data_IF_511426581848
#
_entry.id   IF_511426581848
#
_cell.length_a   1.000
_cell.length_b   1.000
_cell.length_c   1.000
_cell.angle_alpha   90.00
_cell.angle_beta   90.00
_cell.angle_gamma   90.00
#
_symmetry.space_group_name_H-M   'P 1'
#
loop_
_entity.id
_entity.type
_entity.pdbx_description
1 polymer ?
#
# COMPACT_ATOMS: atom_id res chain seq x y z
N UNK A 1 -15.35 -33.96 6.61
CA UNK A 1 -14.00 -33.76 7.80
C UNK A 1 -14.23 -33.15 8.89
N UNK A 2 -13.98 -33.53 9.94
CA UNK A 2 -14.41 -32.51 11.20
C UNK A 2 -13.46 -31.37 11.22
N UNK A 3 -13.80 -30.51 11.79
CA UNK A 3 -13.13 -28.84 12.29
C UNK A 3 -13.20 -29.04 13.99
N UNK A 4 -11.81 -28.71 13.75
CA UNK A 4 -11.42 -28.29 15.32
C UNK A 4 -11.42 -26.46 15.55
N UNK A 5 -11.59 -25.89 16.66
CA UNK A 5 -11.56 -24.68 16.96
C UNK A 5 -9.65 -24.58 16.98
N UNK A 6 -9.60 -23.52 16.36
CA UNK A 6 -7.86 -23.08 15.86
C UNK A 6 -7.12 -21.52 16.77
N UNK A 7 -7.47 -20.91 16.41
CA UNK A 7 -7.35 -19.69 17.17
C UNK A 7 -8.82 -18.47 16.98
N UNK A 8 -8.80 -17.33 17.71
CA UNK A 8 -9.74 -16.59 17.85
C UNK A 8 -9.22 -15.02 17.53
N UNK A 9 -9.18 -14.29 16.27
CA UNK A 9 -8.70 -12.52 16.16
C UNK A 9 -9.72 -12.08 16.63
N UNK A 10 -9.55 -10.71 17.49
CA UNK A 10 -10.54 -9.87 17.53
C UNK A 10 -9.51 -8.65 17.20
N UNK A 11 -10.54 -7.84 16.03
CA UNK A 11 -9.88 -6.82 15.04
C UNK A 11 -10.69 -5.73 15.97
N UNK A 12 -10.21 -4.56 15.47
CA UNK A 12 -10.51 -3.36 16.56
C UNK A 12 -10.17 -1.84 15.60
N UNK A 13 -10.71 -1.30 15.53
CA UNK A 13 -11.02 0.15 14.41
C UNK A 13 -12.02 0.72 14.27
N UNK A 14 -12.31 1.59 13.75
CA UNK A 14 -13.17 2.34 12.90
C UNK A 14 -14.11 1.50 11.70
N UNK A 15 -13.42 0.85 10.69
CA UNK A 15 -13.37 -0.20 10.16
C UNK A 15 -13.91 -1.56 10.26
N UNK A 16 -14.04 -1.64 11.31
CA UNK A 16 -14.68 -2.87 12.08
C UNK A 16 -15.51 -2.83 12.72
N UNK A 17 -16.48 -1.72 13.24
CA UNK A 17 -17.52 -1.33 13.46
C UNK A 17 -18.77 -1.83 12.96
N UNK A 18 -19.83 -1.84 12.81
CA UNK A 18 -20.89 -2.75 12.54
C UNK A 18 -20.88 -3.81 12.16
N UNK A 19 -19.51 -4.62 12.49
CA UNK A 19 -19.49 -6.01 12.01
C UNK A 19 -19.26 -6.03 10.41
N UNK A 20 -18.52 -4.86 9.92
CA UNK A 20 -18.08 -4.96 8.81
C UNK A 20 -16.55 -5.32 9.00
N UNK A 21 -16.01 -6.41 8.07
CA UNK A 21 -14.60 -6.79 8.13
C UNK A 21 -13.92 -6.89 6.70
N UNK A 22 -13.47 -5.70 6.33
CA UNK A 22 -12.79 -5.78 5.23
C UNK A 22 -12.30 -6.59 4.62
N UNK A 23 -12.38 -7.14 3.42
CA UNK A 23 -11.55 -8.31 2.81
C UNK A 23 -9.95 -8.60 3.02
N UNK A 24 -9.58 -6.96 2.69
CA UNK A 24 -8.10 -6.92 2.98
C UNK A 24 -7.21 -6.98 4.16
N UNK A 25 -8.03 -7.59 5.25
CA UNK A 25 -7.92 -8.03 6.36
C UNK A 25 -7.42 -9.63 6.92
N UNK A 26 -8.66 -9.99 5.70
CA UNK A 26 -8.35 -11.47 5.68
C UNK A 26 -7.02 -11.99 4.85
N UNK A 27 -5.99 -10.90 4.46
CA UNK A 27 -4.32 -11.42 4.24
C UNK A 27 -4.00 -11.75 5.78
N UNK A 28 -4.07 -11.06 6.82
CA UNK A 28 -4.01 -11.37 7.83
C UNK A 28 -3.95 -12.64 8.92
N UNK A 29 -5.11 -13.25 8.57
CA UNK A 29 -5.47 -14.60 8.90
C UNK A 29 -4.35 -16.25 8.06
N UNK A 30 -4.18 -15.92 6.51
CA UNK A 30 -3.15 -16.38 5.83
C UNK A 30 -1.82 -15.81 6.24
N UNK A 31 -1.30 -14.53 6.65
CA UNK A 31 0.14 -14.34 7.17
C UNK A 31 0.10 -15.13 8.30
N UNK A 32 -1.02 -15.25 9.39
CA UNK A 32 -0.64 -16.18 10.33
C UNK A 32 -0.38 -17.23 10.27
N UNK A 33 -1.83 -17.95 9.33
CA UNK A 33 -0.90 -19.59 8.86
C UNK A 33 0.33 -19.84 8.42
N UNK A 34 0.66 -19.04 7.61
CA UNK A 34 2.29 -19.29 6.95
C UNK A 34 3.52 -18.91 8.41
N UNK A 35 2.68 -17.91 9.51
CA UNK A 35 4.21 -18.00 10.61
C UNK A 35 3.65 -19.32 11.71
N UNK A 36 2.46 -19.59 11.88
CA UNK A 36 2.63 -20.92 12.29
C UNK A 36 3.07 -21.96 11.66
N UNK A 37 2.85 -22.29 10.70
CA UNK A 37 3.36 -23.40 9.33
C UNK A 37 5.20 -23.15 9.47
N UNK A 38 5.48 -21.81 9.74
CA UNK A 38 7.16 -21.65 9.97
C UNK A 38 7.60 -22.20 10.77
N UNK A 39 6.60 -21.69 12.65
CA UNK A 39 7.08 -22.52 13.84
C UNK A 39 7.40 -23.85 13.80
N UNK A 40 5.92 -24.42 13.17
CA UNK A 40 6.12 -25.39 13.34
C UNK A 40 6.81 -26.61 12.55
N UNK A 41 7.47 -26.00 11.41
CA UNK A 41 8.68 -26.57 10.26
C UNK A 41 9.87 -26.49 11.67
N UNK A 42 10.06 -25.58 12.49
CA UNK A 42 11.14 -25.51 13.32
C UNK A 42 11.18 -26.22 14.07
N UNK A 43 9.89 -26.30 15.06
CA UNK A 43 9.86 -27.67 15.98
C UNK A 43 9.73 -28.94 15.42
N UNK A 44 9.47 -29.62 14.46
CA UNK A 44 9.78 -30.67 13.54
C UNK A 44 11.24 -31.03 13.82
N UNK A 45 11.68 -29.80 13.13
CA UNK A 45 13.08 -30.05 12.66
C UNK A 45 14.11 -29.84 14.18
N UNK A 46 13.60 -29.65 14.83
CA UNK A 46 14.09 -29.67 16.20
C UNK A 46 14.35 -30.92 17.09
N UNK A 47 13.02 -31.36 17.13
CA UNK A 47 12.76 -32.75 17.65
C UNK A 47 12.99 -33.99 16.80
N UNK A 48 13.29 -33.91 15.53
CA UNK A 48 13.64 -34.77 14.60
C UNK A 48 14.87 -34.66 14.06
N UNK A 49 15.90 -34.01 14.37
CA UNK A 49 17.25 -33.90 13.91
C UNK A 49 17.82 -35.01 12.87
N UNK A 50 17.63 -36.35 12.96
CA UNK A 50 17.86 -36.92 12.29
C UNK A 50 17.23 -36.96 10.61
N UNK A 51 16.30 -36.23 10.60
CA UNK A 51 15.13 -35.96 9.29
C UNK A 51 15.84 -34.86 8.57
N UNK A 52 16.68 -34.85 7.73
CA UNK A 52 16.52 -34.10 6.85
C UNK A 52 15.80 -33.11 6.13
N UNK A 53 14.35 -34.13 5.77
CA UNK A 53 13.36 -33.55 5.10
C UNK A 53 11.49 -33.95 5.95
N UNK A 54 10.86 -32.57 5.56
CA UNK A 54 9.51 -32.35 5.94
C UNK A 54 9.06 -33.88 5.60
N UNK A 55 7.90 -34.16 6.85
CA UNK A 55 7.16 -34.95 5.62
C UNK A 55 6.74 -34.92 4.20
N UNK A 56 5.89 -35.76 3.60
CA UNK A 56 4.91 -35.52 2.31
C UNK A 56 3.83 -34.38 2.69
N UNK A 57 3.05 -33.38 2.20
CA UNK A 57 2.09 -32.71 2.26
C UNK A 57 2.31 -31.89 3.85
N UNK A 58 3.46 -31.74 4.39
CA UNK A 58 3.57 -30.81 5.71
C UNK A 58 2.86 -29.48 6.04
N UNK A 59 2.70 -28.86 4.62
CA UNK A 59 2.32 -27.28 4.92
C UNK A 59 1.04 -27.34 4.37
N UNK A 60 0.40 -28.40 3.33
CA UNK A 60 -1.30 -28.72 2.98
C UNK A 60 -1.62 -29.48 4.29
N UNK A 61 -1.19 -30.37 5.01
CA UNK A 61 -2.13 -30.48 6.32
C UNK A 61 -2.60 -29.41 7.29
N UNK A 62 -2.17 -28.41 7.48
CA UNK A 62 -2.54 -26.97 7.94
C UNK A 62 -3.98 -26.43 7.33
N UNK A 63 -4.69 -26.96 7.03
CA UNK A 63 -5.43 -26.25 6.63
C UNK A 63 -7.08 -25.26 7.48
N UNK A 64 -6.85 -24.33 7.65
CA UNK A 64 -7.34 -23.17 8.33
C UNK A 64 -8.33 -23.00 7.38
N UNK A 65 -9.71 -22.43 7.85
CA UNK A 65 -10.85 -22.09 7.25
C UNK A 65 -11.96 -21.26 8.46
N UNK A 66 -12.15 -20.48 8.00
CA UNK A 66 -13.04 -19.14 8.67
C UNK A 66 -14.66 -19.64 8.81
N UNK A 67 -14.50 -20.35 10.36
CA UNK A 67 -15.40 -20.65 11.12
C UNK A 67 -16.81 -19.64 10.85
N UNK A 68 -17.71 -20.29 11.56
CA UNK A 68 -19.13 -19.29 11.19
C UNK A 68 -19.14 -18.34 12.04
N UNK A 69 -19.53 -17.26 11.76
CA UNK A 69 -19.45 -15.69 12.33
C UNK A 69 -20.35 -15.86 13.29
N UNK A 70 -20.47 -15.58 14.10
CA UNK A 70 -22.26 -15.05 14.99
C UNK A 70 -22.18 -13.82 14.13
N UNK A 71 -24.05 -13.59 13.93
CA UNK A 71 -24.45 -12.15 13.64
C UNK A 71 -23.73 -11.11 14.23
N UNK A 72 -23.04 -10.54 13.37
CA UNK A 72 -22.39 -8.93 14.12
C UNK A 72 -21.16 -8.73 14.16
N UNK A 73 -20.46 -10.32 14.22
CA UNK A 73 -19.27 -10.64 14.38
C UNK A 73 -17.97 -10.11 13.77
N UNK A 74 -17.26 -8.96 13.95
CA UNK A 74 -15.85 -8.87 13.44
C UNK A 74 -14.84 -9.28 13.98
N UNK A 75 -14.89 -10.84 14.69
CA UNK A 75 -14.16 -11.87 15.52
C UNK A 75 -14.10 -12.94 14.58
N UNK A 76 -13.36 -13.17 13.76
CA UNK A 76 -13.21 -14.87 12.75
C UNK A 76 -12.30 -16.19 13.71
N UNK A 77 -13.53 -16.66 14.40
CA UNK A 77 -13.20 -17.88 14.33
C UNK A 77 -12.55 -18.82 13.62
N UNK A 78 -11.11 -18.98 13.46
CA UNK A 78 -10.22 -19.58 12.48
C UNK A 78 -10.52 -21.34 13.30
N UNK A 79 -11.00 -22.10 12.33
CA UNK A 79 -11.36 -23.58 12.44
C UNK A 79 -10.34 -24.56 11.61
N UNK A 80 -9.47 -25.32 12.13
CA UNK A 80 -8.43 -26.29 11.47
C UNK A 80 -9.58 -27.28 10.67
N UNK A 81 -9.15 -27.90 9.67
CA UNK A 81 -9.76 -29.04 9.55
C UNK A 81 -9.13 -30.40 9.40
N UNK A 82 -9.82 -31.37 10.14
CA UNK A 82 -9.09 -32.72 10.57
C UNK A 82 -9.35 -33.24 9.17
N UNK A 83 -7.90 -34.31 9.01
CA UNK A 83 -7.49 -35.37 8.37
C UNK A 83 -8.31 -36.78 9.16
N UNK A 84 -8.73 -37.63 7.97
CA UNK A 84 -8.44 -38.80 8.61
C UNK A 84 -7.53 -39.76 9.10
N UNK A 85 -7.76 -39.92 10.06
CA UNK A 85 -6.15 -40.78 11.02
C UNK A 85 -5.75 -41.68 9.87
N UNK A 86 -6.52 -42.82 9.00
CA UNK A 86 -6.13 -43.37 8.19
C UNK A 86 -4.90 -42.45 6.90
N UNK A 87 -4.56 -41.45 6.57
CA UNK A 87 -3.52 -40.80 5.96
C UNK A 87 -2.65 -40.30 6.93
N UNK A 88 -2.31 -40.74 7.87
CA UNK A 88 -1.02 -40.31 8.80
C UNK A 88 -0.06 -41.57 8.76
N UNK A 89 1.19 -41.01 8.59
CA UNK A 89 2.42 -41.99 8.51
C UNK A 89 2.31 -42.87 10.04
N UNK A 90 2.48 -43.92 10.17
CA UNK A 90 2.82 -44.65 11.66
C UNK A 90 4.00 -44.04 12.65
N UNK A 91 3.70 -43.62 13.78
CA UNK A 91 5.27 -43.49 14.29
C UNK A 91 5.40 -41.34 13.84
N UNK A 92 4.41 -40.95 13.77
CA UNK A 92 4.57 -39.58 13.69
C UNK A 92 3.35 -39.06 14.75
N UNK A 93 3.75 -38.06 15.65
CA UNK A 93 2.85 -37.53 16.53
C UNK A 93 2.29 -36.56 16.08
N UNK A 94 0.75 -36.96 16.45
CA UNK A 94 -0.32 -36.28 15.44
C UNK A 94 0.21 -34.99 15.29
N UNK A 95 0.08 -34.35 13.69
CA UNK A 95 0.80 -33.17 13.41
C UNK A 95 -0.47 -32.16 13.87
N UNK A 96 -1.87 -32.60 14.53
CA UNK A 96 -2.72 -31.90 15.34
C UNK A 96 -2.08 -30.96 16.48
N UNK A 97 -1.16 -31.74 17.51
CA UNK A 97 -0.73 -31.29 18.53
C UNK A 97 0.27 -30.22 17.95
N UNK A 98 1.56 -30.78 17.39
CA UNK A 98 2.33 -29.76 16.25
C UNK A 98 1.75 -28.58 16.20
N UNK A 99 0.79 -28.39 15.19
CA UNK A 99 0.64 -27.14 14.90
C UNK A 99 -0.45 -26.60 15.92
N UNK A 100 -0.90 -26.85 17.18
CA UNK A 100 -1.97 -26.42 18.09
C UNK A 100 -0.39 -25.60 19.21
N UNK A 101 0.36 -26.22 19.27
CA UNK A 101 2.05 -26.11 19.74
C UNK A 101 2.65 -24.72 19.20
N UNK A 102 2.69 -25.14 17.76
CA UNK A 102 2.77 -23.60 16.78
C UNK A 102 2.47 -22.51 17.33
N UNK A 103 1.06 -22.76 17.38
CA UNK A 103 -0.01 -21.29 17.12
C UNK A 103 0.08 -20.70 19.12
N UNK A 104 -0.03 -21.75 20.16
CA UNK A 104 0.46 -21.58 21.33
C UNK A 104 2.19 -20.59 21.87
N UNK A 105 2.95 -20.86 21.02
CA UNK A 105 4.30 -20.33 20.55
C UNK A 105 4.88 -18.99 19.90
N UNK A 106 3.30 -18.81 18.82
CA UNK A 106 3.24 -17.82 18.16
C UNK A 106 3.03 -16.21 19.02
N UNK A 107 1.61 -16.99 19.55
CA UNK A 107 0.63 -16.04 20.90
C UNK A 107 2.34 -15.59 21.79
N UNK A 108 2.62 -16.65 22.15
CA UNK A 108 3.85 -16.15 23.47
C UNK A 108 4.98 -15.18 23.20
N UNK A 109 5.64 -15.56 21.65
CA UNK A 109 5.95 -14.55 21.08
C UNK A 109 5.79 -13.13 20.69
N UNK A 110 4.40 -13.27 20.48
CA UNK A 110 4.08 -11.72 20.30
C UNK A 110 3.42 -11.29 21.78
N UNK A 111 3.54 -11.83 23.08
CA UNK A 111 3.17 -11.63 24.44
C UNK A 111 4.26 -10.96 24.73
N UNK A 112 5.40 -11.71 24.24
CA UNK A 112 7.22 -11.19 24.87
C UNK A 112 7.49 -9.96 24.21
N UNK A 113 6.96 -9.75 23.36
CA UNK A 113 7.39 -8.57 21.89
C UNK A 113 6.29 -7.21 22.99
N UNK A 114 4.99 -7.44 23.10
CA UNK A 114 3.99 -7.14 24.05
C UNK A 114 4.91 -6.39 25.51
N UNK A 115 5.61 -7.01 25.98
CA UNK A 115 6.46 -6.85 27.22
C UNK A 115 7.54 -6.11 27.00
N UNK A 116 7.80 -5.33 26.39
CA UNK A 116 9.21 -4.78 25.48
C UNK A 116 10.07 -5.78 25.82
N UNK A 117 10.14 -7.13 25.29
CA UNK A 117 11.18 -8.38 25.20
C UNK A 117 11.46 -8.56 24.30
N UNK A 118 12.01 -9.32 23.74
CA UNK A 118 12.62 -9.99 22.33
C UNK A 118 11.92 -11.30 22.66
N UNK A 119 11.09 -11.80 21.44
CA UNK A 119 10.80 -13.19 21.26
C UNK A 119 12.14 -14.21 21.64
N UNK A 120 12.08 -14.44 22.55
CA UNK A 120 13.03 -15.76 22.67
C UNK A 120 12.35 -17.17 22.24
N UNK A 121 10.85 -17.28 22.63
CA UNK A 121 10.55 -18.54 22.45
C UNK A 121 10.24 -19.27 20.76
N UNK A 122 10.61 -17.83 19.85
CA UNK A 122 10.95 -18.47 18.27
C UNK A 122 12.11 -17.88 18.04
N UNK A 123 12.59 -18.41 16.67
CA UNK A 123 13.72 -17.92 16.33
C UNK A 123 13.99 -16.90 15.78
N UNK A 124 15.23 -16.22 16.07
CA UNK A 124 15.54 -14.32 15.49
C UNK A 124 14.88 -14.08 13.61
N UNK A 125 15.12 -15.56 12.97
CA UNK A 125 15.18 -15.80 11.84
C UNK A 125 13.04 -15.79 11.11
N UNK A 126 12.18 -16.11 12.54
CA UNK A 126 10.93 -16.05 12.51
C UNK A 126 10.79 -14.45 12.44
N UNK A 127 11.13 -13.64 13.25
CA UNK A 127 11.27 -12.14 13.56
C UNK A 127 10.25 -11.37 12.11
N UNK A 128 10.68 -11.34 11.07
CA UNK A 128 10.45 -10.55 10.43
C UNK A 128 9.07 -11.26 9.56
N UNK A 129 8.77 -12.62 9.69
CA UNK A 129 7.11 -13.12 9.81
C UNK A 129 6.24 -12.46 10.64
N UNK A 130 6.80 -12.34 11.63
CA UNK A 130 5.85 -11.64 12.85
C UNK A 130 5.69 -9.86 12.81
N UNK A 131 6.79 -9.57 11.61
CA UNK A 131 6.21 -8.43 11.24
C UNK A 131 5.02 -7.86 10.17
N UNK A 132 5.51 -9.39 9.35
CA UNK A 132 4.51 -9.23 8.05
C UNK A 132 3.21 -9.04 8.44
N UNK A 133 2.73 -9.67 9.97
CA UNK A 133 1.51 -9.99 10.70
C UNK A 133 1.23 -8.36 11.11
N UNK A 134 -0.08 -8.10 10.85
CA UNK A 134 -0.33 -7.07 11.09
C UNK A 134 -0.04 -5.84 10.04
N UNK A 135 -0.02 -6.23 9.18
CA UNK A 135 0.78 -5.36 7.95
C UNK A 135 -0.62 -4.22 7.33
N UNK A 136 -1.72 -5.15 6.92
CA UNK A 136 -2.78 -4.40 6.78
C UNK A 136 -3.07 -3.22 7.83
N UNK A 137 -3.13 -3.76 8.73
CA UNK A 137 -3.49 -2.10 9.60
C UNK A 137 -2.84 -1.20 9.68
N UNK A 138 -4.47 -0.66 9.51
CA UNK A 138 -3.74 1.31 9.66
C UNK A 138 -3.63 1.41 11.43
N UNK A 139 -3.04 2.71 11.68
CA UNK A 139 -2.85 3.56 11.86
C UNK A 139 -3.31 3.46 13.75
N UNK A 140 -4.64 3.83 13.78
CA UNK A 140 -5.95 3.13 14.55
C UNK A 140 -6.01 1.69 14.70
N UNK A 141 -5.74 1.17 14.06
CA UNK A 141 -6.01 -0.61 13.84
C UNK A 141 -5.42 -1.57 14.82
N UNK A 142 -5.97 -2.48 15.81
CA UNK A 142 -5.27 -3.45 15.99
C UNK A 142 -5.61 -5.07 15.68
N UNK A 143 -5.38 -6.45 16.12
CA UNK A 143 -5.80 -7.50 16.23
C UNK A 143 -5.41 -7.95 17.68
N UNK A 144 -6.26 -8.76 18.12
CA UNK A 144 -6.35 -9.65 19.05
C UNK A 144 -5.95 -11.07 18.82
N UNK A 145 -4.73 -11.40 19.11
CA UNK A 145 -4.12 -12.98 18.99
C UNK A 145 -4.47 -13.53 20.17
N UNK A 146 -6.16 -14.25 20.06
CA UNK A 146 -6.66 -14.98 21.32
C UNK A 146 -6.53 -16.64 20.84
N UNK A 147 -6.33 -17.44 22.14
CA UNK A 147 -6.81 -18.31 22.13
C UNK A 147 -8.60 -19.27 21.92
N UNK A 148 -8.52 -20.58 21.22
CA UNK A 148 -9.83 -20.85 20.99
C UNK A 148 -11.12 -20.49 21.46
N UNK A 149 -11.75 -19.37 21.17
CA UNK A 149 -13.19 -18.85 21.74
C UNK A 149 -12.86 -18.12 22.68
N UNK A 150 -11.45 -17.61 22.80
CA UNK A 150 -11.40 -16.16 24.14
C UNK A 150 -11.39 -15.03 23.18
N UNK A 151 -11.07 -14.06 23.84
CA UNK A 151 -11.12 -12.47 23.82
C UNK A 151 -9.88 -11.90 23.91
N UNK A 152 -9.28 -12.59 24.67
CA UNK A 152 -7.84 -11.67 25.18
C UNK A 152 -6.09 -12.50 24.82
N UNK A 153 -5.56 -11.94 24.56
CA UNK A 153 -4.13 -12.53 24.18
C UNK A 153 -3.05 -11.20 24.07
N UNK A 154 -2.39 -11.45 23.07
CA UNK A 154 -1.58 -9.98 22.55
C UNK A 154 -2.00 -9.36 21.91
N UNK A 155 -2.12 -7.71 22.01
CA UNK A 155 -2.48 -7.01 20.70
C UNK A 155 -1.52 -6.62 20.06
N UNK A 156 -1.54 -6.87 18.72
CA UNK A 156 -0.66 -6.75 17.35
C UNK A 156 -1.19 -4.72 16.78
N UNK A 157 -0.02 -3.94 17.11
CA UNK A 157 -0.90 -2.95 16.86
C UNK A 157 0.61 -1.85 15.99
N UNK A 158 0.35 -1.14 15.86
CA UNK A 158 1.36 -0.43 15.18
C UNK A 158 2.60 0.10 16.15
N UNK A 159 2.45 0.06 17.56
CA UNK A 159 3.13 0.50 18.66
C UNK A 159 3.91 -1.20 18.69
N UNK A 160 3.66 -2.26 18.92
CA UNK A 160 4.13 -3.52 18.84
C UNK A 160 5.47 -3.62 17.32
N UNK A 161 4.57 -3.58 16.18
CA UNK A 161 5.26 -3.93 15.41
C UNK A 161 6.56 -3.20 15.21
N UNK A 162 6.49 -1.89 15.47
CA UNK A 162 7.72 -0.84 15.60
C UNK A 162 8.80 -1.49 16.60
N UNK A 163 8.37 -1.76 17.83
CA UNK A 163 9.31 -2.40 18.71
C UNK A 163 10.14 -3.90 18.27
N UNK A 164 9.15 -4.70 17.80
CA UNK A 164 9.86 -6.13 16.70
C UNK A 164 10.42 -5.21 15.50
N UNK A 165 10.53 -4.61 15.04
CA UNK A 165 11.25 -3.57 13.76
C UNK A 165 12.79 -3.27 14.12
N UNK A 166 12.45 -2.66 15.48
CA UNK A 166 14.02 -2.25 16.32
C UNK A 166 14.37 -3.51 16.86
N UNK A 167 13.99 -4.30 16.86
CA UNK A 167 14.74 -5.74 17.68
C UNK A 167 15.54 -6.48 16.32
N UNK A 168 15.08 -6.44 14.90
CA UNK A 168 15.67 -7.33 14.03
C UNK A 168 16.90 -6.61 14.08
N UNK A 169 17.25 -5.83 14.06
CA UNK A 169 18.43 -5.11 14.34
C UNK A 169 19.49 -4.88 13.08
N UNK A 170 18.84 -4.89 11.78
CA UNK A 170 19.49 -4.80 10.54
C UNK A 170 18.57 -4.26 9.61
N UNK A 171 18.91 -4.40 8.01
CA UNK A 171 18.10 -4.14 7.14
C UNK A 171 16.86 -4.87 6.94
N UNK A 172 15.75 -4.53 6.94
CA UNK A 172 14.76 -5.28 6.77
C UNK A 172 13.80 -5.02 5.36
N UNK A 173 13.26 -5.99 4.84
CA UNK A 173 12.64 -5.82 3.53
C UNK A 173 11.47 -5.35 3.59
N UNK A 174 10.94 -4.61 2.38
CA UNK A 174 9.19 -4.10 2.58
C UNK A 174 9.39 -3.97 0.55
N UNK A 175 7.89 -4.25 0.71
CA UNK A 175 7.06 -3.66 -0.55
C UNK A 175 7.25 -2.29 -0.96
N UNK A 176 8.18 -1.87 -1.97
CA UNK A 176 8.53 -0.67 -2.26
C UNK A 176 7.94 -0.20 -3.84
N UNK A 177 7.64 1.53 -3.63
CA UNK A 177 7.29 1.60 -5.34
C UNK A 177 7.76 3.05 -5.23
N UNK A 178 8.64 3.34 -6.30
CA UNK A 178 9.05 4.60 -6.36
C UNK A 178 9.11 4.74 -7.67
N UNK A 179 8.90 6.27 -8.20
CA UNK A 179 8.47 7.19 -9.01
C UNK A 179 9.71 7.94 -9.30
N UNK A 180 10.55 7.78 -10.56
CA UNK A 180 11.40 9.08 -11.08
C UNK A 180 12.44 8.69 -12.38
N UNK A 181 13.36 8.84 -12.69
CA UNK A 181 14.13 9.04 -13.36
C UNK A 181 15.22 8.07 -13.71
N UNK A 182 15.59 7.34 -14.69
CA UNK A 182 16.97 6.29 -14.77
C UNK A 182 17.64 7.24 -15.17
N UNK A 183 19.19 7.19 -14.07
CA UNK A 183 20.31 8.14 -14.35
C UNK A 183 21.04 7.44 -14.86
N UNK A 184 21.61 6.22 -14.66
CA UNK A 184 22.61 5.22 -14.83
C UNK A 184 22.33 3.69 -14.98
N UNK A 185 22.85 2.86 -15.69
CA UNK A 185 21.79 1.44 -16.17
C UNK A 185 23.28 1.34 -16.36
N UNK A 186 23.79 -0.21 -15.35
CA UNK A 186 25.04 -1.23 -15.15
C UNK A 186 24.61 -2.34 -15.67
N UNK A 187 24.98 -3.10 -16.73
CA UNK A 187 24.93 -4.94 -16.94
C UNK A 187 25.24 -5.39 -16.09
N UNK A 188 26.80 -5.08 -15.46
CA UNK A 188 27.99 -5.90 -14.98
C UNK A 188 27.10 -6.34 -13.46
N UNK A 189 26.77 -4.72 -13.01
CA UNK A 189 26.26 -4.73 -11.82
C UNK A 189 24.37 -5.13 -11.25
N UNK A 190 24.34 -5.58 -12.17
CA UNK A 190 22.84 -6.14 -12.36
C UNK A 190 21.37 -4.84 -12.08
N UNK A 191 21.41 -4.13 -12.58
CA UNK A 191 20.50 -2.79 -12.45
C UNK A 191 20.57 -1.48 -12.87
N UNK A 192 19.72 -0.50 -12.21
CA UNK A 192 19.91 0.82 -12.56
C UNK A 192 19.83 1.80 -11.12
N UNK A 193 19.97 3.16 -11.62
CA UNK A 193 20.44 3.70 -10.94
C UNK A 193 18.86 5.02 -10.95
N UNK A 194 17.84 4.98 -10.09
CA UNK A 194 16.86 5.54 -10.00
C UNK A 194 17.39 7.15 -9.80
N UNK A 195 16.68 8.21 -10.12
CA UNK A 195 16.96 9.31 -9.22
C UNK A 195 15.32 9.70 -8.74
N UNK A 196 14.67 9.29 -7.66
CA UNK A 196 13.18 9.92 -7.13
C UNK A 196 13.39 11.04 -7.24
N UNK A 197 11.79 11.48 -7.45
CA UNK A 197 11.29 12.93 -7.64
C UNK A 197 11.84 13.64 -6.17
N UNK A 198 12.17 13.68 -5.35
CA UNK A 198 12.60 13.68 -3.74
C UNK A 198 14.01 13.97 -3.80
N UNK A 199 14.90 13.89 -5.13
CA UNK A 199 16.02 13.85 -5.52
C UNK A 199 17.30 12.53 -4.51
N UNK A 200 16.33 11.57 -4.17
CA UNK A 200 17.74 10.84 -3.47
C UNK A 200 17.84 9.65 -4.81
N UNK A 201 18.77 9.20 -4.37
CA UNK A 201 19.57 8.52 -6.02
C UNK A 201 19.54 6.95 -4.84
N UNK A 202 18.63 5.76 -5.44
CA UNK A 202 18.44 4.94 -5.35
C UNK A 202 18.75 3.79 -6.33
N UNK A 203 19.57 2.34 -5.61
CA UNK A 203 19.91 1.69 -6.88
C UNK A 203 18.65 0.75 -6.96
N UNK A 204 18.75 -0.27 -8.05
CA UNK A 204 17.48 -0.90 -8.58
C UNK A 204 18.21 -2.05 -8.89
N UNK A 205 17.97 -2.99 -8.43
CA UNK A 205 18.43 -4.56 -9.03
C UNK A 205 17.33 -5.03 -9.91
N UNK A 206 17.48 -5.12 -11.23
CA UNK A 206 16.13 -5.58 -12.20
C UNK A 206 17.56 -6.58 -13.10
N UNK A 207 16.79 -7.02 -13.79
CA UNK A 207 17.67 -8.35 -14.97
C UNK A 207 16.24 -8.63 -15.75
N UNK A 208 16.89 -8.73 -16.85
CA UNK A 208 15.70 -9.18 -18.31
C UNK A 208 14.78 -8.25 -18.46
N UNK A 209 13.68 -8.51 -19.04
CA UNK A 209 12.61 -7.78 -19.55
C UNK A 209 12.79 -6.55 -18.96
N UNK A 210 12.46 -6.04 -17.97
CA UNK A 210 12.03 -4.96 -16.71
C UNK A 210 13.50 -4.08 -16.71
N UNK A 211 14.76 -4.89 -17.06
CA UNK A 211 15.96 -3.64 -17.13
C UNK A 211 15.90 -3.66 -18.68
N UNK A 212 15.30 -3.70 -19.55
CA UNK A 212 15.32 -3.04 -20.78
C UNK A 212 14.56 -2.17 -20.74
N UNK A 213 13.70 -1.81 -20.42
CA UNK A 213 12.93 -0.88 -19.99
C UNK A 213 13.10 0.29 -19.26
N UNK A 214 14.05 0.04 -18.50
CA UNK A 214 14.93 0.79 -17.92
C UNK A 214 15.92 1.51 -18.51
N UNK A 215 16.77 0.35 -19.54
CA UNK A 215 17.56 1.01 -20.63
C UNK A 215 16.84 2.04 -21.65
N UNK A 216 15.55 2.01 -22.45
CA UNK A 216 14.65 2.54 -22.92
C UNK A 216 14.69 3.84 -22.19
N UNK A 217 14.15 3.99 -21.14
CA UNK A 217 13.68 4.92 -20.65
C UNK A 217 14.79 5.93 -20.21
N UNK A 218 16.43 5.38 -20.06
CA UNK A 218 17.18 6.12 -19.86
C UNK A 218 17.60 7.19 -21.57
N UNK A 219 17.66 6.28 -21.82
CA UNK A 219 17.62 7.36 -23.39
C UNK A 219 16.71 7.93 -23.78
N UNK A 220 15.71 8.17 -23.58
CA UNK A 220 14.70 8.86 -23.80
C UNK A 220 14.28 10.30 -22.45
N UNK A 221 14.88 9.68 -21.69
CA UNK A 221 14.72 10.81 -20.03
C UNK A 221 13.55 10.06 -19.98
N UNK A 222 12.71 9.78 -19.86
CA UNK A 222 11.29 9.60 -18.98
C UNK A 222 11.39 9.09 -17.69
N UNK A 223 10.10 9.52 -17.51
CA UNK A 223 9.97 9.04 -16.07
C UNK A 223 8.92 7.62 -15.85
N UNK A 224 9.66 6.73 -15.08
CA UNK A 224 9.80 5.00 -14.74
C UNK A 224 8.80 5.15 -13.31
N UNK A 225 7.69 3.87 -13.18
CA UNK A 225 7.63 3.62 -11.76
C UNK A 225 8.23 1.77 -11.64
N UNK A 226 8.93 2.07 -10.70
CA UNK A 226 9.05 0.51 -9.98
C UNK A 226 8.91 0.04 -8.91
N UNK A 227 7.88 -0.83 -9.03
CA UNK A 227 7.63 -1.41 -7.94
C UNK A 227 8.42 -3.32 -7.52
N UNK A 228 8.91 -3.55 -6.39
CA UNK A 228 9.66 -4.32 -6.04
C UNK A 228 9.61 -4.27 -4.85
N UNK A 229 10.89 -5.07 -4.33
CA UNK A 229 11.68 -5.22 -2.59
C UNK A 229 12.38 -4.12 -2.27
N UNK A 230 12.62 -3.41 -1.70
CA UNK A 230 13.45 -2.63 -0.70
C UNK A 230 13.98 -3.21 0.51
N UNK A 231 14.91 -2.81 0.35
CA UNK A 231 15.62 -2.82 2.00
C UNK A 231 15.88 -1.64 2.07
N UNK A 232 15.58 -1.51 3.78
CA UNK A 232 15.87 0.01 4.73
C UNK A 232 16.15 -0.27 5.58
N UNK A 233 17.05 0.75 6.16
CA UNK A 233 17.25 0.46 7.21
C UNK A 233 16.54 0.58 8.59
N UNK A 234 17.23 -0.20 10.04
CA UNK A 234 16.74 0.11 11.10
C UNK A 234 15.63 1.89 11.01
N UNK A 235 16.45 2.61 10.75
CA UNK A 235 15.53 3.99 10.93
C UNK A 235 14.13 4.04 9.89
N UNK A 236 14.00 3.13 8.62
CA UNK A 236 12.96 3.14 8.08
C UNK A 236 13.57 4.21 6.67
N UNK A 237 14.75 4.70 6.68
CA UNK A 237 15.41 5.18 5.18
C UNK A 237 15.67 3.78 4.12
N UNK A 238 15.24 3.85 3.07
CA UNK A 238 15.84 2.89 2.11
C UNK A 238 17.19 3.07 1.42
N UNK A 239 17.43 1.89 1.46
CA UNK A 239 19.21 1.49 1.31
C UNK A 239 18.99 1.20 -0.35
N UNK A 240 18.12 0.43 -1.09
CA UNK A 240 18.22 -0.02 -2.41
C UNK A 240 17.27 -0.95 -2.81
N UNK A 241 16.93 -1.01 -3.86
CA UNK A 241 15.78 -2.17 -4.21
C UNK A 241 16.23 -3.45 -4.76
N UNK A 242 16.00 -4.77 -4.05
CA UNK A 242 16.71 -5.83 -4.50
C UNK A 242 16.55 -7.09 -5.15
N UNK A 243 14.68 -6.32 -5.75
CA UNK A 243 14.39 -6.86 -6.87
C UNK A 243 13.18 -6.10 -7.29
N UNK A 244 13.68 -5.73 -8.49
CA UNK A 244 12.49 -5.01 -9.38
C UNK A 244 11.25 -5.82 -9.80
N UNK A 245 10.15 -5.89 -9.32
CA UNK A 245 8.77 -6.96 -9.60
C UNK A 245 8.34 -6.52 -11.16
N UNK A 246 8.47 -4.89 -11.38
CA UNK A 246 7.96 -4.58 -12.16
C UNK A 246 8.44 -3.11 -12.25
N UNK A 247 8.84 -2.87 -14.04
CA UNK A 247 9.29 -1.65 -14.47
C UNK A 247 8.80 -1.02 -14.91
N UNK A 248 7.60 -0.10 -15.27
CA UNK A 248 6.80 0.58 -16.02
C UNK A 248 6.95 1.95 -16.50
N UNK A 249 6.81 2.80 -17.68
CA UNK A 249 6.63 4.15 -17.94
C UNK A 249 5.75 4.08 -16.76
N UNK A 250 5.96 5.69 -15.97
CA UNK A 250 5.07 5.83 -15.26
C UNK A 250 3.89 6.78 -16.24
N UNK A 251 2.51 6.36 -15.38
CA UNK A 251 1.49 6.85 -16.34
C UNK A 251 1.13 8.77 -16.42
N UNK A 252 0.95 9.00 -17.63
CA UNK A 252 0.43 10.46 -17.07
C UNK A 252 -0.64 10.04 -15.88
N UNK A 253 -0.56 10.76 -14.60
CA UNK A 253 -1.29 10.56 -13.07
C UNK A 253 -0.77 10.37 -12.13
N UNK A 254 0.81 9.92 -11.62
CA UNK A 254 1.17 9.58 -10.78
C UNK A 254 1.77 10.20 -9.79
N UNK A 255 1.83 11.32 -10.55
CA UNK A 255 3.07 12.44 -9.59
C UNK A 255 2.76 14.24 -10.48
N UNK A 256 1.26 14.18 -11.01
CA UNK A 256 0.75 15.02 -11.41
C UNK A 256 1.09 15.56 -13.05
N UNK A 257 1.13 16.73 -13.59
CA UNK A 257 1.92 16.56 -15.17
C UNK A 257 3.01 17.12 -14.94
N UNK A 258 4.14 16.41 -15.56
CA UNK A 258 5.57 16.95 -16.09
C UNK A 258 5.44 18.49 -16.80
N UNK A 259 4.68 18.87 -17.53
CA UNK A 259 4.32 19.91 -17.96
C UNK A 259 4.12 21.36 -17.27
N UNK A 260 4.87 22.44 -16.96
CA UNK A 260 4.76 23.24 -15.89
C UNK A 260 3.22 23.17 -16.31
N UNK A 261 2.43 24.57 -15.53
CA UNK A 261 1.01 24.95 -16.12
C UNK A 261 1.56 26.04 -16.65
N UNK A 262 2.51 26.62 -16.34
CA UNK A 262 2.81 28.17 -17.70
C UNK A 262 2.77 27.68 -19.22
N UNK A 263 3.68 26.62 -19.24
CA UNK A 263 3.52 25.72 -20.49
C UNK A 263 2.18 25.44 -21.23
N UNK A 264 1.80 24.65 -19.84
CA UNK A 264 0.79 23.63 -20.57
C UNK A 264 -0.76 25.25 -20.80
N UNK A 265 -0.76 26.11 -20.37
CA UNK A 265 -1.48 27.52 -20.70
C UNK A 265 -1.12 28.17 -21.76
N UNK A 266 0.04 28.22 -22.40
CA UNK A 266 0.69 28.86 -23.52
C UNK A 266 0.17 27.61 -24.48
N UNK A 267 -0.13 26.51 -24.12
CA UNK A 267 -0.24 25.19 -25.01
C UNK A 267 -2.02 25.63 -25.60
N UNK A 268 -2.85 25.59 -24.37
CA UNK A 268 -4.18 26.21 -25.05
C UNK A 268 -4.22 27.30 -25.63
N UNK A 269 -3.62 28.37 -25.22
CA UNK A 269 -4.03 29.58 -26.29
C UNK A 269 -3.75 29.66 -27.20
N UNK A 270 -3.16 28.56 -28.08
CA UNK A 270 -2.58 28.08 -29.59
C UNK A 270 -3.95 27.98 -29.78
N UNK A 271 -5.31 27.36 -29.34
CA UNK A 271 -6.13 26.59 -29.88
C UNK A 271 -6.88 27.59 -30.56
N UNK A 272 -7.20 27.24 -31.64
CA UNK A 272 -8.55 28.20 -32.47
C UNK A 272 -9.67 27.69 -32.25
N UNK A 273 -10.76 28.62 -32.56
CA UNK A 273 -12.27 27.94 -32.95
C UNK A 273 -12.18 26.57 -33.93
N UNK A 274 -12.86 25.50 -33.09
CA UNK A 274 -12.87 24.16 -34.11
C UNK A 274 -12.13 22.97 -33.45
N UNK A 275 -11.20 23.82 -32.41
CA UNK A 275 -10.64 22.26 -31.98
C UNK A 275 -10.73 21.29 -31.43
N UNK A 276 -12.27 21.24 -31.67
CA UNK A 276 -13.25 19.62 -31.01
C UNK A 276 -13.74 19.39 -32.42
N UNK A 277 -13.25 18.62 -32.97
CA UNK A 277 -14.22 18.17 -34.80
C UNK A 277 -14.44 18.97 -35.33
N UNK A 278 -14.49 20.45 -35.29
CA UNK A 278 -15.12 22.01 -35.77
C UNK A 278 -16.29 22.00 -34.46
N UNK A 279 -16.34 21.59 -33.46
CA UNK A 279 -16.71 22.22 -32.42
C UNK A 279 -15.38 22.54 -31.47
N UNK A 280 -15.92 23.29 -30.06
CA UNK A 280 -14.89 24.36 -29.38
C UNK A 280 -14.70 25.54 -29.79
N UNK A 281 -14.56 26.18 -28.76
CA UNK A 281 -14.28 27.68 -28.87
C UNK A 281 -12.69 28.37 -28.55
N UNK A 282 -12.17 29.02 -29.01
CA UNK A 282 -11.02 29.71 -28.79
C UNK A 282 -11.50 30.31 -27.28
N UNK A 283 -10.37 30.00 -25.98
CA UNK A 283 -10.22 29.92 -24.89
C UNK A 283 -9.75 31.57 -24.60
N UNK A 284 -10.09 32.53 -23.54
CA UNK A 284 -9.94 34.00 -23.28
C UNK A 284 -8.02 34.07 -22.95
N UNK A 285 -7.23 34.81 -23.56
CA UNK A 285 -6.73 34.57 -23.13
C UNK A 285 -5.91 35.09 -21.47
N UNK A 286 -6.96 36.09 -21.26
CA UNK A 286 -6.36 36.95 -20.30
C UNK A 286 -6.90 36.09 -19.15
N UNK A 287 -8.05 35.30 -19.11
CA UNK A 287 -8.77 34.67 -18.08
C UNK A 287 -7.80 32.98 -17.95
N UNK A 288 -7.44 32.65 -19.40
CA UNK A 288 -6.46 31.81 -18.84
C UNK A 288 -5.31 32.17 -17.95
N UNK A 289 -4.83 33.44 -18.06
CA UNK A 289 -3.54 34.16 -17.49
C UNK A 289 -3.80 33.66 -15.75
N UNK A 290 -5.50 34.27 -15.76
CA UNK A 290 -5.89 34.68 -14.84
C UNK A 290 -6.00 33.22 -13.66
N UNK A 291 -6.32 32.46 -14.27
CA UNK A 291 -6.34 30.88 -13.96
C UNK A 291 -5.01 30.06 -13.69
N UNK A 292 -4.19 30.36 -14.78
CA UNK A 292 -2.82 29.76 -14.13
C UNK A 292 -2.10 30.68 -13.43
N UNK A 293 -2.33 31.44 -13.02
CA UNK A 293 -1.56 32.63 -12.26
C UNK A 293 -2.45 31.93 -10.75
N UNK A 294 -3.57 31.98 -10.53
CA UNK A 294 -4.33 30.84 -9.28
C UNK A 294 -3.75 29.03 -9.13
N UNK A 295 -3.94 28.32 -10.04
CA UNK A 295 -3.42 27.31 -10.25
C UNK A 295 -1.78 27.22 -9.28
N UNK A 296 -1.04 27.93 -10.09
CA UNK A 296 0.45 27.67 -9.55
C UNK A 296 0.56 28.99 -8.27
N UNK A 297 -0.43 29.55 -7.19
CA UNK A 297 0.05 29.87 -6.19
C UNK A 297 -0.88 29.11 -5.17
N UNK A 298 -1.71 28.09 -6.17
CA UNK A 298 -2.08 26.92 -5.17
C UNK A 298 -1.03 25.89 -5.17
N UNK A 299 -0.45 25.54 -6.34
CA UNK A 299 0.72 24.69 -6.58
C UNK A 299 2.17 24.60 -5.63
N UNK A 300 2.46 25.65 -6.36
CA UNK A 300 3.60 25.79 -5.83
C UNK A 300 4.12 26.15 -4.23
N UNK A 301 3.57 27.05 -3.46
CA UNK A 301 3.26 27.44 -1.91
C UNK A 301 3.73 25.99 -1.60
N UNK A 302 2.83 25.18 -1.27
CA UNK A 302 2.49 23.67 -0.87
C UNK A 302 3.13 22.37 -1.44
N UNK A 303 3.90 22.46 -2.41
CA UNK A 303 4.45 21.46 -3.23
C UNK A 303 3.31 20.54 -3.70
N UNK A 304 2.38 21.09 -3.82
CA UNK A 304 0.85 19.89 -4.70
C UNK A 304 1.81 19.17 -5.99
N UNK A 305 0.93 18.19 -6.50
CA UNK A 305 1.46 17.36 -7.69
C UNK A 305 0.93 19.33 -8.81
N UNK A 306 1.53 18.91 -9.95
CA UNK A 306 0.96 20.10 -10.86
C UNK A 306 -0.41 19.09 -11.70
N UNK A 307 -1.61 20.11 -12.05
CA UNK A 307 -2.45 19.32 -12.48
C UNK A 307 -1.91 19.00 -14.26
N UNK A 308 -3.13 18.20 -14.94
CA UNK A 308 -3.45 18.43 -15.88
C UNK A 308 -4.23 19.61 -16.79
N UNK A 309 -4.28 20.05 -17.57
CA UNK A 309 -5.02 21.08 -17.73
C UNK A 309 -5.57 20.55 -19.52
N UNK A 310 -7.08 20.91 -19.72
CA UNK A 310 -7.80 20.47 -20.74
C UNK A 310 -8.32 21.37 -20.98
N UNK A 311 -9.14 21.93 -22.39
CA UNK A 311 -10.19 22.61 -22.37
C UNK A 311 -11.26 21.76 -22.66
N UNK A 312 -12.18 22.53 -22.07
CA UNK A 312 -13.74 21.67 -22.35
C UNK A 312 -14.44 22.54 -23.12
N UNK A 313 -15.60 22.10 -23.88
CA UNK A 313 -16.62 22.56 -25.13
C UNK A 313 -17.43 22.84 -23.51
N UNK A 314 -17.84 22.08 -22.42
CA UNK A 314 -19.30 22.64 -21.72
C UNK A 314 -18.73 23.84 -20.71
N UNK A 315 -17.31 24.04 -20.50
CA UNK A 315 -16.46 24.48 -19.49
C UNK A 315 -14.88 24.89 -19.85
N UNK A 316 -14.75 25.90 -19.72
CA UNK A 316 -13.47 26.99 -20.51
C UNK A 316 -12.64 25.95 -20.25
N UNK A 317 -12.04 25.98 -18.87
CA UNK A 317 -10.73 24.70 -18.45
C UNK A 317 -11.19 24.17 -17.44
N UNK A 318 -10.28 22.72 -17.05
CA UNK A 318 -9.97 21.70 -16.53
C UNK A 318 -9.52 21.70 -15.96
N UNK A 319 -8.90 21.20 -14.61
CA UNK A 319 -7.61 21.05 -14.14
C UNK A 319 -7.50 19.33 -13.22
N UNK A 320 -7.04 18.50 -14.00
CA UNK A 320 -7.34 17.59 -12.82
C UNK A 320 -5.64 16.95 -12.79
N UNK A 321 -6.21 15.89 -11.51
CA UNK A 321 -5.55 15.24 -10.21
C UNK A 321 -5.67 13.65 -10.64
N UNK A 322 -5.02 12.87 -11.44
CA UNK A 322 -4.80 11.38 -10.76
C UNK A 322 -4.11 11.33 -9.74
N UNK A 323 -4.10 10.55 -8.73
CA UNK A 323 -3.23 9.84 -7.54
C UNK A 323 -3.92 8.48 -6.74
N UNK A 324 -3.07 8.03 -6.42
CA UNK A 324 -2.93 6.42 -5.98
C UNK A 324 -4.70 6.38 -5.43
N UNK A 325 -5.75 6.16 -5.77
CA UNK A 325 -6.77 5.57 -4.70
C UNK A 325 -8.07 6.81 -4.73
N UNK A 326 -7.59 8.00 -5.33
CA UNK A 326 -8.70 9.49 -5.97
C UNK A 326 -8.18 9.86 -7.09
N UNK A 327 -9.40 10.29 -8.04
CA UNK A 327 -8.99 11.55 -8.43
C UNK A 327 -9.54 12.73 -8.18
N UNK A 328 -9.12 13.72 -8.69
CA UNK A 328 -9.33 14.98 -8.14
C UNK A 328 -9.76 16.36 -9.57
N UNK A 329 -10.80 16.60 -10.07
CA UNK A 329 -10.75 17.06 -10.78
C UNK A 329 -11.18 18.70 -10.20
N UNK A 330 -10.62 19.68 -11.16
CA UNK A 330 -11.67 20.81 -11.23
C UNK A 330 -11.92 21.88 -12.07
N UNK A 331 -12.82 22.14 -12.51
CA UNK A 331 -13.82 22.31 -13.70
C UNK A 331 -14.17 23.94 -13.21
N UNK A 332 -13.20 24.93 -13.90
CA UNK A 332 -13.43 26.16 -14.27
C UNK A 332 -14.33 26.83 -15.41
N UNK A 333 -15.35 27.78 -14.95
CA UNK A 333 -16.08 28.69 -15.88
C UNK A 333 -15.24 30.06 -15.87
N UNK A 334 -14.74 30.33 -16.71
CA UNK A 334 -13.23 31.08 -16.25
C UNK A 334 -14.40 32.80 -16.76
N UNK A 335 -15.51 32.56 -17.48
CA UNK A 335 -16.40 33.80 -17.52
C UNK A 335 -17.13 33.94 -16.07
N UNK A 336 -17.68 33.21 -15.53
CA UNK A 336 -18.47 33.50 -14.63
C UNK A 336 -17.21 33.55 -13.38
N UNK A 337 -15.93 33.09 -13.36
CA UNK A 337 -15.56 33.01 -12.56
C UNK A 337 -15.78 32.05 -11.45
N UNK A 338 -15.91 30.82 -11.37
CA UNK A 338 -16.61 30.21 -10.58
C UNK A 338 -15.68 28.48 -10.99
N UNK A 339 -15.31 27.66 -9.52
CA UNK A 339 -14.38 26.30 -9.92
C UNK A 339 -15.65 25.21 -8.87
N UNK A 340 -15.77 24.40 -9.62
CA UNK A 340 -16.62 23.36 -8.98
C UNK A 340 -15.10 22.34 -9.20
N UNK A 341 -15.21 21.55 -8.15
CA UNK A 341 -14.39 20.80 -7.65
C UNK A 341 -14.76 19.55 -7.09
N UNK A 342 -14.20 18.22 -7.55
CA UNK A 342 -14.60 16.58 -7.60
C UNK A 342 -13.87 15.93 -6.92
N UNK A 343 -13.57 15.27 -6.01
CA UNK A 343 -13.10 14.21 -5.57
C UNK A 343 -13.63 13.31 -5.74
N UNK A 344 -13.44 11.89 -6.20
CA UNK A 344 -13.81 10.58 -6.42
C UNK A 344 -12.67 9.38 -5.90
N UNK A 345 -13.01 8.81 -4.93
CA UNK A 345 -12.51 7.98 -4.53
C UNK A 345 -12.38 6.77 -5.66
N UNK A 346 -11.70 5.73 -5.85
CA UNK A 346 -11.11 4.78 -6.91
C UNK A 346 -11.22 3.56 -6.08
N UNK A 347 -11.21 3.67 -4.60
CA UNK A 347 -11.31 2.46 -3.64
C UNK A 347 -12.51 2.35 -3.29
N UNK A 348 -13.57 3.38 -3.41
CA UNK A 348 -15.25 3.28 -2.53
C UNK A 348 -15.75 3.84 -3.64
N UNK A 349 -16.66 3.90 -3.43
CA UNK A 349 -18.28 4.50 -4.14
C UNK A 349 -18.25 6.16 -3.88
N UNK A 350 -17.54 6.90 -3.06
CA UNK A 350 -17.12 8.00 -2.39
C UNK A 350 -16.65 8.93 -3.10
N UNK A 351 -17.79 10.25 -3.28
CA UNK A 351 -17.18 11.32 -3.98
C UNK A 351 -17.60 12.44 -3.38
N UNK A 352 -16.29 13.66 -3.28
CA UNK A 352 -16.92 14.83 -2.56
C UNK A 352 -17.04 16.12 -3.69
N UNK A 353 -17.85 16.89 -3.60
CA UNK A 353 -17.99 18.20 -4.36
C UNK A 353 -17.86 19.36 -4.09
N UNK A 354 -17.35 20.26 -4.25
CA UNK A 354 -17.16 21.45 -3.96
C UNK A 354 -17.22 23.05 -4.78
N UNK A 355 -18.77 23.69 -4.70
CA UNK A 355 -18.48 24.84 -5.64
C UNK A 355 -17.75 26.01 -5.33
N UNK A 356 -17.45 26.92 -5.77
CA UNK A 356 -16.76 28.22 -4.89
C UNK A 356 -16.94 29.08 -6.19
N UNK A 357 -17.35 30.42 -5.79
CA UNK A 357 -17.16 31.59 -6.43
C UNK A 357 -16.04 32.15 -5.99
N UNK A 358 -15.06 32.35 -7.26
CA UNK A 358 -13.38 32.68 -7.09
C UNK A 358 -13.78 34.26 -7.17
N UNK A 359 -14.82 35.11 -7.01
CA UNK A 359 -14.68 36.33 -6.43
C UNK A 359 -14.71 36.55 -5.46
N UNK A 360 -15.46 35.92 -4.40
CA UNK A 360 -15.56 36.03 -3.23
C UNK A 360 -14.30 36.19 -2.25
N UNK A 361 -14.10 37.32 -1.28
CA UNK A 361 -13.06 37.34 -0.85
C UNK A 361 -12.64 35.64 0.27
N UNK A 362 -11.37 35.90 -0.21
CA UNK A 362 -10.88 34.38 0.62
C UNK A 362 -11.24 32.97 -0.14
N UNK A 363 -11.60 33.03 -1.43
CA UNK A 363 -12.12 32.34 -2.37
C UNK A 363 -10.94 31.05 -2.32
N UNK A 364 -9.82 31.84 -2.88
CA UNK A 364 -8.54 31.22 -3.50
C UNK A 364 -7.71 30.07 -2.06
N UNK A 365 -7.73 31.00 -0.82
CA UNK A 365 -7.56 29.74 0.80
C UNK A 365 -8.34 29.32 0.70
N UNK A 366 -9.77 29.37 0.14
CA UNK A 366 -10.99 27.77 0.42
C UNK A 366 -10.39 26.92 -0.44
N UNK A 367 -10.51 27.25 -1.84
CA UNK A 367 -9.61 26.05 -2.46
C UNK A 367 -8.35 25.63 -2.52
N UNK A 368 -7.76 26.41 -2.18
CA UNK A 368 -6.17 25.46 -2.11
C UNK A 368 -5.93 25.00 -0.47
N UNK A 369 -7.07 24.77 0.64
CA UNK A 369 -7.36 24.11 1.35
C UNK A 369 -7.54 22.82 0.69
N UNK A 370 -9.03 23.06 0.32
CA UNK A 370 -9.69 21.89 -0.03
C UNK A 370 -9.26 21.32 -0.95
N UNK A 371 -7.63 21.50 -1.91
CA UNK A 371 -7.18 20.62 -2.21
C UNK A 371 -6.51 20.22 -1.37
N UNK A 372 -5.76 20.87 -0.59
CA UNK A 372 -4.85 20.16 0.02
C UNK A 372 -5.07 19.07 0.51
N UNK A 373 -6.42 19.10 1.46
CA UNK A 373 -6.99 17.93 2.35
C UNK A 373 -7.45 16.91 1.22
N UNK A 374 -7.32 17.01 -0.07
CA UNK A 374 -7.48 15.95 -1.39
C UNK A 374 -6.97 15.21 -1.50
N UNK A 375 -5.36 16.11 -2.00
CA UNK A 375 -4.75 15.20 -2.64
C UNK A 375 -3.56 15.16 -2.30
N UNK A 376 -3.56 15.23 -0.39
CA UNK A 376 -2.50 15.02 0.77
C UNK A 376 -3.08 13.61 1.57
N UNK A 377 -4.46 13.79 1.38
CA UNK A 377 -5.03 12.49 2.21
C UNK A 377 -5.09 12.80 3.83
N UNK A 378 -5.54 14.11 4.23
CA UNK A 378 -5.62 14.80 5.67
C UNK A 378 -7.33 15.10 5.64
N UNK A 379 -7.20 13.93 6.19
CA UNK A 379 -9.16 13.87 6.89
C UNK A 379 -9.52 14.71 8.00
#
# INVERSE_FOLDING_TARGET
MSRVPFSTFVFRGKRFEDAAMPLEVLVELETYRELVLAVAMSLFRQENPDRVRLPKNFAESLRLVLGSQERGSTVPNVERVLRPRNEMLPGVESPLDLFDRAADIVRVAFEQAAHDSRPTVVSAALIPRMLAFGKTLRDDESVIIAPPGGREGPVVDRKLRRRLQQEVGGPYEEAVELVGRVRAADRDREGFRLRTLDGRAVHVVSTGPLFETALDSLAEESVVRVRGTGVYDPSGALLRVIGAADVTLAEEGDEGCSISIVEQISRLRELGDGWLDGEGKALDPTALDRAGGLLRALVEPDGLPTPYLYPKPECDLQAEWSLAGVEVAVVFDLVAWTAHCLLTSLDSDDFEELEIDLKQPGAELRLGRQLERWLRGER
#
